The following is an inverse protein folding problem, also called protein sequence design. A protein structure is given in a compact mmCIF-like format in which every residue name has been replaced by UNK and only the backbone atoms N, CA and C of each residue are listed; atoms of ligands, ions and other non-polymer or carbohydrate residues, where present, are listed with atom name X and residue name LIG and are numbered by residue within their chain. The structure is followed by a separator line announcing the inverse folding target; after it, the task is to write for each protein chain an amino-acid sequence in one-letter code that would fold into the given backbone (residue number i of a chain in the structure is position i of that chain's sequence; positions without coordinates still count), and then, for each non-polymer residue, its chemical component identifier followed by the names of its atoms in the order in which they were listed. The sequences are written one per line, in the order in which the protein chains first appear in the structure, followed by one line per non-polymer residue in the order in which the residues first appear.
data_IF_959409643350
#
_entry.id   IF_959409643350
#
_cell.length_a   1.000
_cell.length_b   1.000
_cell.length_c   1.000
_cell.angle_alpha   90.00
_cell.angle_beta   90.00
_cell.angle_gamma   90.00
#
_symmetry.space_group_name_H-M   'P 1'
#
loop_
_entity.id
_entity.type
_entity.pdbx_description
1 polymer ?
#
# COMPACT_ATOMS: atom_id res chain seq x y z
N UNK A 1 28.12 -8.37 -14.52
CA UNK A 1 27.58 -8.25 -15.53
C UNK A 1 27.07 -6.40 -15.79
N UNK A 2 28.16 -5.96 -16.72
CA UNK A 2 27.30 -4.59 -16.52
C UNK A 2 26.12 -3.99 -17.30
N UNK A 3 24.90 -3.59 -16.55
CA UNK A 3 23.81 -3.12 -17.04
C UNK A 3 23.46 -1.58 -17.42
N UNK A 4 22.79 -1.48 -18.74
CA UNK A 4 22.83 0.17 -18.66
C UNK A 4 21.29 0.21 -18.97
N UNK A 5 20.82 1.34 -18.01
CA UNK A 5 19.43 1.88 -18.15
C UNK A 5 18.95 2.62 -18.14
N UNK A 6 17.92 3.36 -18.98
CA UNK A 6 17.64 4.97 -19.36
C UNK A 6 16.53 5.67 -18.37
N UNK A 7 17.04 6.37 -17.61
CA UNK A 7 15.89 7.05 -17.11
C UNK A 7 15.32 8.22 -17.65
N UNK A 8 14.00 8.58 -17.02
CA UNK A 8 13.46 9.46 -17.38
C UNK A 8 14.41 10.94 -16.50
N UNK A 9 13.87 12.12 -17.16
CA UNK A 9 14.67 13.23 -16.47
C UNK A 9 14.61 13.59 -15.06
N UNK A 10 13.25 13.21 -14.32
CA UNK A 10 12.61 13.19 -13.39
C UNK A 10 13.25 11.93 -12.66
N UNK A 11 13.19 10.81 -13.09
CA UNK A 11 14.32 9.79 -12.59
C UNK A 11 15.85 10.21 -12.24
N UNK A 12 16.15 11.24 -13.55
CA UNK A 12 17.88 11.27 -13.47
C UNK A 12 17.95 12.40 -12.44
N UNK A 13 17.09 13.74 -12.28
CA UNK A 13 17.39 14.39 -11.33
C UNK A 13 16.95 14.23 -10.00
N UNK A 14 16.76 12.77 -9.65
CA UNK A 14 16.39 11.91 -8.46
C UNK A 14 17.72 11.15 -7.82
N UNK A 15 18.02 10.70 -9.10
CA UNK A 15 19.31 9.98 -9.07
C UNK A 15 20.73 10.75 -8.53
N UNK A 16 20.78 12.26 -9.22
CA UNK A 16 21.72 12.90 -8.84
C UNK A 16 21.55 13.49 -7.64
N UNK A 17 20.10 13.94 -7.14
CA UNK A 17 20.35 14.56 -5.45
C UNK A 17 20.55 12.95 -4.46
N UNK A 18 19.94 12.01 -5.19
CA UNK A 18 20.24 10.68 -4.09
C UNK A 18 22.13 10.45 -3.85
N UNK A 19 22.65 10.91 -5.08
CA UNK A 19 24.07 10.44 -5.20
C UNK A 19 24.69 11.22 -4.69
N UNK A 20 24.83 12.43 -4.22
CA UNK A 20 25.19 13.75 -3.77
C UNK A 20 25.58 13.37 -2.18
N UNK A 21 24.60 12.31 -1.30
CA UNK A 21 25.03 12.07 -0.20
C UNK A 21 26.21 10.78 0.07
N UNK A 22 25.98 10.55 -1.70
CA UNK A 22 27.01 8.99 -1.66
C UNK A 22 28.32 9.10 -2.82
N UNK A 23 29.28 10.39 -2.52
CA UNK A 23 30.05 10.91 -3.12
C UNK A 23 29.58 11.14 -4.59
N UNK A 24 28.49 11.48 -4.65
CA UNK A 24 28.31 11.47 -6.59
C UNK A 24 28.32 9.88 -7.14
N UNK A 25 28.10 8.71 -6.49
CA UNK A 25 28.05 7.48 -6.89
C UNK A 25 26.43 6.97 -7.15
N UNK A 26 26.32 7.26 -8.54
CA UNK A 26 24.95 6.77 -8.84
C UNK A 26 24.61 5.47 -8.87
N UNK A 27 25.57 4.72 -9.55
CA UNK A 27 25.14 3.10 -9.85
C UNK A 27 25.61 2.46 -8.26
N UNK A 28 25.99 2.89 -7.45
CA UNK A 28 25.63 2.81 -5.72
C UNK A 28 24.06 2.82 -5.63
N UNK A 29 23.79 4.25 -5.56
CA UNK A 29 22.47 4.35 -5.64
C UNK A 29 21.00 3.44 -6.36
N UNK A 30 21.59 3.13 -7.37
CA UNK A 30 20.94 2.19 -7.94
C UNK A 30 20.83 0.79 -7.81
N UNK A 31 21.76 0.07 -7.19
CA UNK A 31 21.85 -1.01 -6.60
C UNK A 31 21.21 -0.99 -5.32
N UNK A 32 21.45 -0.24 -4.07
CA UNK A 32 20.63 0.16 -3.00
C UNK A 32 18.97 -0.16 -3.39
N UNK A 33 18.58 0.69 -4.04
CA UNK A 33 17.47 0.80 -5.05
C UNK A 33 16.80 -0.77 -5.41
N UNK A 34 17.40 -1.20 -5.88
CA UNK A 34 16.75 -2.49 -6.56
C UNK A 34 16.92 -3.71 -5.66
N UNK A 35 18.25 -3.37 -4.61
CA UNK A 35 17.99 -4.38 -3.42
C UNK A 35 17.42 -4.18 -2.45
N UNK A 36 16.53 -2.81 -2.05
CA UNK A 36 15.20 -2.32 -1.05
C UNK A 36 14.16 -2.95 -2.21
N UNK A 37 14.01 -2.85 -3.46
CA UNK A 37 12.45 -3.07 -4.08
C UNK A 37 12.56 -4.71 -4.19
N UNK A 38 13.68 -5.72 -4.50
CA UNK A 38 13.93 -7.21 -3.97
C UNK A 38 13.35 -7.19 -2.85
N UNK A 39 13.91 -7.06 -1.52
CA UNK A 39 13.29 -7.11 -0.66
C UNK A 39 11.68 -6.91 -0.07
N UNK A 40 11.40 -5.80 -0.54
CA UNK A 40 10.26 -5.50 -0.45
C UNK A 40 9.10 -6.36 -1.30
N UNK A 41 9.92 -6.82 -2.59
CA UNK A 41 8.79 -7.91 -3.48
C UNK A 41 8.94 -8.88 -2.70
N UNK A 42 9.96 -9.64 -1.91
CA UNK A 42 9.70 -11.14 -1.15
C UNK A 42 8.83 -10.99 -0.06
N UNK A 43 9.03 -9.60 0.40
CA UNK A 43 7.73 -9.50 1.96
C UNK A 43 6.70 -9.34 1.27
N UNK A 44 6.55 -8.80 0.34
CA UNK A 44 4.61 -8.74 -0.30
C UNK A 44 4.48 -10.59 -0.55
N UNK A 45 5.28 -10.85 -1.30
CA UNK A 45 5.06 -12.40 -1.65
C UNK A 45 5.02 -13.15 -0.59
N UNK A 46 5.64 -12.93 0.70
CA UNK A 46 5.78 -13.50 1.69
C UNK A 46 4.02 -13.40 2.19
N UNK A 47 3.37 -12.39 2.26
CA UNK A 47 2.27 -11.86 3.19
C UNK A 47 1.01 -12.40 2.08
N UNK A 48 1.03 -12.13 1.02
CA UNK A 48 0.23 -12.60 -0.33
C UNK A 48 0.33 -14.34 -0.33
N UNK A 49 0.86 -15.31 0.33
CA UNK A 49 1.20 -16.73 0.14
C UNK A 49 0.28 -17.33 1.53
N UNK A 50 0.07 -15.92 2.68
CA UNK A 50 -0.34 -16.56 4.00
C UNK A 50 -1.93 -17.15 3.59
N UNK A 51 -2.33 -18.30 4.50
CA UNK A 51 -3.71 -18.88 3.80
C UNK A 51 -5.26 -17.58 4.66
N UNK A 52 -4.26 -16.61 5.73
CA UNK A 52 -5.40 -15.78 6.01
C UNK A 52 -5.43 -14.74 5.25
N UNK A 53 -4.60 -14.33 4.51
CA UNK A 53 -4.65 -13.00 3.60
C UNK A 53 -5.47 -13.64 2.55
N UNK A 54 -5.27 -15.17 1.71
CA UNK A 54 -5.53 -15.34 0.47
C UNK A 54 -7.14 -15.48 1.04
N UNK A 55 -7.78 -16.06 2.00
CA UNK A 55 -8.85 -16.23 2.55
C UNK A 55 -9.37 -14.87 2.33
N UNK A 56 -9.07 -14.18 3.03
CA UNK A 56 -9.63 -12.30 3.52
C UNK A 56 -9.96 -11.84 1.87
N UNK A 57 -9.08 -12.06 0.66
CA UNK A 57 -9.38 -11.65 -0.29
C UNK A 57 -10.70 -12.36 -1.43
N UNK A 58 -10.70 -13.94 -1.39
CA UNK A 58 -11.60 -14.16 -1.35
C UNK A 58 -12.74 -13.81 -0.57
N UNK A 59 -12.99 -13.42 0.33
CA UNK A 59 -14.31 -13.07 1.14
C UNK A 59 -14.13 -12.26 0.51
N UNK A 60 -13.27 -10.84 0.31
CA UNK A 60 -13.72 -9.48 -0.22
C UNK A 60 -14.31 -9.34 -1.60
N UNK A 61 -13.44 -10.37 -2.31
CA UNK A 61 -14.10 -10.26 -3.66
C UNK A 61 -15.55 -10.95 -4.15
N UNK A 62 -15.58 -11.82 -3.32
CA UNK A 62 -17.14 -12.08 -2.98
C UNK A 62 -18.38 -11.40 -2.09
N UNK A 63 -17.72 -10.16 -1.56
CA UNK A 63 -18.70 -9.00 -0.55
C UNK A 63 -18.86 -8.09 -1.68
N UNK A 64 -17.75 -8.11 -2.70
CA UNK A 64 -17.86 -6.94 -3.69
C UNK A 64 -18.81 -7.41 -4.81
N UNK A 65 -18.92 -8.77 -5.59
CA UNK A 65 -19.83 -9.44 -6.60
C UNK A 65 -21.10 -9.23 -5.60
N UNK A 66 -21.29 -9.59 -4.32
CA UNK A 66 -22.89 -9.26 -3.41
C UNK A 66 -23.10 -8.25 -3.34
N UNK A 67 -22.52 -6.99 -3.41
CA UNK A 67 -22.92 -5.60 -3.03
C UNK A 67 -22.79 -5.14 -2.21
N UNK A 68 -22.19 -5.77 -0.74
CA UNK A 68 -21.89 -6.05 0.98
C UNK A 68 -20.83 -5.46 0.68
N UNK A 69 -20.00 -4.77 0.11
CA UNK A 69 -19.32 -3.56 0.16
C UNK A 69 -19.49 -2.23 0.18
N UNK A 70 -19.54 -2.09 1.44
CA UNK A 70 -19.88 -0.20 1.22
C UNK A 70 -19.08 0.85 0.72
N UNK A 71 -19.04 1.82 0.27
CA UNK A 71 -18.53 3.00 -0.43
C UNK A 71 -18.34 3.67 1.16
N UNK A 72 -17.08 4.42 0.88
CA UNK A 72 -16.65 5.67 2.27
C UNK A 72 -17.69 6.25 2.45
N UNK A 73 -18.68 7.27 1.43
CA UNK A 73 -19.90 7.82 1.95
C UNK A 73 -20.49 6.87 2.39
N UNK A 74 -21.21 5.99 2.18
CA UNK A 74 -22.12 4.88 2.66
C UNK A 74 -21.72 5.06 4.38
N UNK A 75 -20.86 4.33 4.20
CA UNK A 75 -20.08 3.75 5.96
C UNK A 75 -20.06 5.32 6.84
N UNK A 76 -19.42 6.48 6.42
CA UNK A 76 -19.76 7.79 6.87
C UNK A 76 -21.21 8.27 7.36
N UNK A 77 -21.97 8.10 6.31
CA UNK A 77 -23.74 8.02 6.71
C UNK A 77 -24.08 7.44 7.42
N UNK A 78 -23.82 6.05 7.49
CA UNK A 78 -23.90 5.05 8.87
C UNK A 78 -23.52 5.52 10.19
N UNK A 79 -21.92 5.73 10.16
CA UNK A 79 -21.80 5.75 11.08
C UNK A 79 -22.38 7.51 12.14
N UNK A 80 -22.95 8.03 11.59
CA UNK A 80 -23.70 9.58 12.04
C UNK A 80 -24.86 8.76 12.34
N UNK A 81 -25.11 7.78 11.97
CA UNK A 81 -26.58 7.92 12.45
C UNK A 81 -26.37 6.81 13.92
N UNK A 82 -25.61 5.69 14.07
CA UNK A 82 -25.11 5.09 15.51
C UNK A 82 -24.79 6.51 16.79
N UNK A 83 -24.15 7.01 16.30
CA UNK A 83 -23.95 7.51 17.54
C UNK A 83 -25.57 8.55 18.33
N UNK A 84 -26.79 8.66 17.24
CA UNK A 84 -27.63 9.68 17.66
C UNK A 84 -28.40 8.08 19.03
N UNK A 85 -28.55 7.14 18.58
CA UNK A 85 -29.13 5.68 19.27
C UNK A 85 -28.97 5.05 21.03
N UNK A 86 -27.91 5.88 21.22
CA UNK A 86 -27.76 5.50 22.76
C UNK A 86 -28.25 6.75 23.88
N UNK A 87 -28.87 7.22 23.36
CA UNK A 87 -29.43 8.51 24.30
C UNK A 87 -30.49 8.40 24.80
N UNK A 88 -31.39 6.99 24.79
CA UNK A 88 -32.85 7.39 25.77
C UNK A 88 -33.15 5.70 26.06
N UNK A 89 -32.26 5.62 27.00
CA UNK A 89 -33.19 4.04 28.01
C UNK A 89 -32.10 4.74 29.77
N UNK A 90 -33.09 5.89 29.83
CA UNK A 90 -33.62 5.80 31.11
C UNK A 90 -34.14 7.36 31.78
N UNK A 91 -35.42 7.19 31.85
CA UNK A 91 -36.22 7.75 32.58
C UNK A 91 -37.66 6.84 33.13
N UNK A 92 -37.54 6.40 34.33
CA UNK A 92 -39.18 6.04 35.26
C UNK A 92 -39.41 4.33 35.04
#
# INVERSE_FOLDING_TARGET
MRRQFVLDERSERLLDRLAASRAGNRSFVVREAIALYAALEERLTEMESQPGFLRLMRQTAADIEAGRVLTHAQMKKGLGKGRNHSGNVDRT
#
